data_IF_864135275513
#
_entry.id   IF_864135275513
#
_cell.length_a   1.000
_cell.length_b   1.000
_cell.length_c   1.000
_cell.angle_alpha   90.00
_cell.angle_beta   90.00
_cell.angle_gamma   90.00
#
_symmetry.space_group_name_H-M   'P 1'
#
loop_
_entity.id
_entity.type
_entity.pdbx_description
1 polymer ?
#
# COMPACT_ATOMS: atom_id res chain seq x y z
N UNK A 1 7.68 -9.63 -4.22
CA UNK A 1 6.67 -9.64 -3.49
C UNK A 1 5.63 -8.24 -2.49
N UNK A 2 4.34 -8.42 -2.50
CA UNK A 2 3.75 -7.12 -2.49
C UNK A 2 2.72 -7.69 -1.07
N UNK A 3 3.44 -7.53 0.02
CA UNK A 3 2.59 -7.12 1.21
C UNK A 3 1.58 -6.54 1.65
N UNK A 4 0.55 -6.75 2.59
CA UNK A 4 -0.54 -5.79 2.93
C UNK A 4 -0.38 -5.58 4.23
N UNK A 5 -0.18 -3.98 5.09
CA UNK A 5 0.06 -3.84 6.07
C UNK A 5 -1.78 -3.33 6.66
N UNK A 6 -2.15 -4.28 7.43
CA UNK A 6 -3.41 -3.86 8.14
C UNK A 6 -3.13 -3.09 9.33
N UNK A 7 -3.39 -1.59 9.56
CA UNK A 7 -3.31 -0.60 10.31
C UNK A 7 -4.44 0.49 10.65
N UNK A 8 -3.93 0.88 11.77
CA UNK A 8 -5.11 2.26 12.44
C UNK A 8 -3.99 3.52 12.48
N UNK A 9 -4.59 4.12 11.24
CA UNK A 9 -4.09 6.07 11.38
C UNK A 9 -3.39 6.45 12.66
N UNK A 10 -2.36 7.03 12.55
CA UNK A 10 -1.95 7.93 13.70
C UNK A 10 -3.07 9.17 14.25
N UNK A 11 -3.29 8.84 15.59
CA UNK A 11 -4.23 9.65 16.14
C UNK A 11 -3.72 10.58 17.18
N UNK A 12 -3.21 11.99 16.74
CA UNK A 12 -2.63 13.39 17.51
C UNK A 12 -1.38 12.89 18.15
N UNK A 13 -0.66 11.98 17.47
CA UNK A 13 0.52 11.93 18.08
C UNK A 13 0.51 10.56 18.94
N UNK A 14 1.45 10.27 20.17
CA UNK A 14 2.08 9.20 21.07
C UNK A 14 0.73 9.12 21.74
N UNK A 15 0.38 10.22 22.31
CA UNK A 15 -1.12 9.54 23.35
C UNK A 15 -2.46 8.96 23.26
N UNK A 16 -2.70 9.58 21.39
CA UNK A 16 -3.92 8.95 20.78
C UNK A 16 -3.24 7.23 20.22
N UNK A 17 -2.15 6.99 20.14
CA UNK A 17 -2.00 6.00 19.85
C UNK A 17 -1.97 4.93 20.65
N UNK A 18 -1.17 5.42 22.38
CA UNK A 18 -1.55 4.81 23.25
C UNK A 18 -2.86 4.29 23.91
N UNK A 19 -3.80 5.55 23.25
CA UNK A 19 -5.18 5.28 23.77
C UNK A 19 -5.71 3.91 22.99
N UNK A 20 -5.34 4.45 22.17
CA UNK A 20 -6.03 3.52 21.14
C UNK A 20 -5.58 1.85 21.31
N UNK A 21 -4.20 2.24 21.56
CA UNK A 21 -3.45 0.47 21.48
C UNK A 21 -3.93 -0.12 22.79
N UNK A 22 -4.48 0.71 24.34
CA UNK A 22 -5.47 0.42 25.42
C UNK A 22 -6.63 -0.15 24.98
N UNK A 23 -7.18 0.80 24.21
CA UNK A 23 -8.71 -0.25 23.88
C UNK A 23 -8.62 -1.31 22.60
N UNK A 24 -7.63 -1.55 21.80
CA UNK A 24 -7.46 -2.98 21.02
C UNK A 24 -6.95 -4.01 22.23
N UNK A 25 -6.24 -3.73 23.42
CA UNK A 25 -6.19 -4.90 24.19
C UNK A 25 -7.29 -5.22 25.21
N UNK A 26 -8.54 -4.32 25.12
CA UNK A 26 -9.43 -4.33 26.19
C UNK A 26 -10.23 -5.05 25.25
N UNK A 27 -10.40 -5.21 23.89
CA UNK A 27 -11.10 -5.94 22.96
C UNK A 27 -10.49 -7.30 22.77
N UNK A 28 -9.55 -7.40 23.11
CA UNK A 28 -8.78 -8.90 22.69
C UNK A 28 -7.80 -8.60 21.77
N UNK A 29 -7.64 -7.51 21.00
CA UNK A 29 -6.28 -7.87 20.26
C UNK A 29 -5.12 -7.42 21.13
N UNK A 30 -4.65 -8.88 20.69
CA UNK A 30 -3.15 -8.63 21.37
C UNK A 30 -1.92 -8.80 20.20
N UNK A 31 -2.48 -8.41 19.05
CA UNK A 31 -1.39 -8.26 17.73
C UNK A 31 -1.59 -6.48 17.07
N UNK A 32 -0.93 -5.59 18.24
CA UNK A 32 -1.00 -4.45 17.60
C UNK A 32 -0.13 -3.97 18.25
N UNK A 33 0.68 -3.16 17.31
CA UNK A 33 2.39 -2.89 17.17
C UNK A 33 2.07 -0.87 17.11
N UNK A 34 2.50 -0.36 17.86
CA UNK A 34 2.78 1.18 17.63
C UNK A 34 3.99 1.81 17.08
N UNK A 35 4.23 2.10 15.69
CA UNK A 35 5.28 2.36 14.48
C UNK A 35 5.40 3.91 15.40
N UNK A 36 7.14 3.77 15.69
CA UNK A 36 7.69 4.56 16.21
C UNK A 36 8.35 5.23 15.43
N UNK A 37 8.56 4.82 14.20
CA UNK A 37 10.15 5.11 13.19
C UNK A 37 9.45 6.47 12.38
N UNK A 38 10.78 7.67 12.06
CA UNK A 38 10.42 8.66 11.82
C UNK A 38 9.71 8.43 10.24
N UNK A 39 8.30 8.12 10.03
CA UNK A 39 7.95 8.30 8.81
C UNK A 39 6.64 8.76 8.72
N UNK A 40 5.51 8.80 7.91
CA UNK A 40 4.28 9.75 8.09
C UNK A 40 3.24 8.66 9.00
N UNK A 41 4.14 7.65 8.99
CA UNK A 41 3.28 6.69 9.57
C UNK A 41 3.90 6.60 10.87
N UNK A 42 4.36 7.46 11.40
CA UNK A 42 4.68 7.53 12.88
C UNK A 42 3.49 7.68 14.00
N UNK A 43 3.04 6.87 14.42
CA UNK A 43 2.21 6.66 15.62
C UNK A 43 1.05 6.00 15.36
N UNK A 44 0.95 5.27 13.95
CA UNK A 44 0.59 4.00 13.42
C UNK A 44 0.28 3.17 14.12
N UNK A 45 -1.04 2.44 14.70
CA UNK A 45 -1.27 1.06 14.80
C UNK A 45 -1.04 -0.19 13.63
N UNK A 46 0.13 -0.99 13.91
CA UNK A 46 0.41 -1.86 12.96
C UNK A 46 -0.46 -3.38 13.71
N UNK A 47 -1.20 -3.80 12.97
CA UNK A 47 -2.34 -4.85 13.55
C UNK A 47 -1.70 -6.19 12.47
N UNK A 48 -1.22 -6.26 11.40
CA UNK A 48 -0.18 -7.46 10.94
C UNK A 48 0.32 -6.65 9.81
N UNK A 49 0.83 -7.91 9.27
CA UNK A 49 1.07 -8.09 7.92
C UNK A 49 1.40 -9.04 7.22
N UNK A 50 0.15 -9.26 5.84
CA UNK A 50 -0.05 -10.40 5.13
C UNK A 50 0.42 -10.26 3.82
N UNK A 51 0.87 -11.57 3.35
CA UNK A 51 1.23 -11.93 1.97
C UNK A 51 -0.14 -11.39 0.51
N UNK A 52 -1.06 -11.97 1.37
CA UNK A 52 -2.62 -11.49 0.39
C UNK A 52 -2.95 -10.68 1.03
N UNK A 53 -3.79 -9.62 -1.01
CA UNK A 53 -4.74 -9.01 -0.39
C UNK A 53 -6.33 -9.39 0.86
N UNK A 54 -6.55 -10.40 0.24
CA UNK A 54 -8.03 -11.21 0.93
C UNK A 54 -7.57 -10.98 2.47
N UNK A 55 -6.24 -11.39 2.75
CA UNK A 55 -6.14 -12.00 4.22
C UNK A 55 -6.10 -10.78 5.10
N UNK A 56 -5.49 -9.34 4.32
CA UNK A 56 -5.80 -8.43 5.21
C UNK A 56 -7.13 -7.95 5.10
N UNK A 57 -7.26 -7.97 4.47
CA UNK A 57 -9.00 -7.85 4.26
C UNK A 57 -9.75 -8.49 5.27
N UNK A 58 -9.84 -9.11 5.23
CA UNK A 58 -10.19 -10.43 6.16
C UNK A 58 -9.92 -9.75 7.24
N UNK A 59 -9.21 -9.76 8.15
CA UNK A 59 -8.55 -9.08 9.46
C UNK A 59 -9.07 -7.97 9.61
N UNK A 60 -9.13 -7.32 8.80
CA UNK A 60 -9.58 -5.92 8.76
C UNK A 60 -11.07 -5.77 8.93
N UNK A 61 -11.56 -6.72 8.53
CA UNK A 61 -13.50 -6.90 8.57
C UNK A 61 -13.55 -7.46 10.12
N UNK A 62 -12.72 -8.42 10.61
CA UNK A 62 -12.92 -9.20 11.95
C UNK A 62 -12.70 -8.34 12.86
N UNK A 63 -11.63 -7.05 13.05
CA UNK A 63 -11.21 -6.20 13.40
C UNK A 63 -12.14 -5.34 14.05
N UNK A 64 -13.03 -4.77 12.36
CA UNK A 64 -13.98 -3.80 12.89
C UNK A 64 -15.08 -4.49 13.51
N UNK A 65 -15.28 -6.03 13.17
CA UNK A 65 -16.59 -6.11 14.07
C UNK A 65 -16.43 -6.88 15.68
N UNK A 66 -15.16 -7.05 15.64
CA UNK A 66 -14.16 -6.63 17.28
C UNK A 66 -14.97 -5.26 17.66
N UNK A 67 -15.09 -3.98 17.51
CA UNK A 67 -15.26 -2.63 17.01
C UNK A 67 -13.99 -1.94 16.90
N UNK A 68 -13.02 -2.52 16.64
CA UNK A 68 -11.68 -1.57 15.80
C UNK A 68 -12.57 -0.98 14.97
N UNK A 69 -12.78 0.73 14.84
CA UNK A 69 -13.38 1.26 14.05
C UNK A 69 -11.83 2.27 13.37
N UNK A 70 -11.86 2.11 12.00
CA UNK A 70 -10.77 3.19 11.24
C UNK A 70 -9.62 2.17 11.00
N UNK A 71 -9.60 0.97 10.66
CA UNK A 71 -9.34 0.12 10.17
C UNK A 71 -8.87 0.49 8.39
N UNK A 72 -7.62 0.25 7.69
CA UNK A 72 -6.81 0.71 6.69
C UNK A 72 -6.02 -0.83 6.61
N UNK A 73 -6.24 -1.36 4.97
CA UNK A 73 -5.07 -2.00 4.47
C UNK A 73 -4.12 -0.77 3.53
N UNK A 74 -3.39 -1.24 4.40
CA UNK A 74 -2.14 0.01 3.32
C UNK A 74 -1.31 -1.54 2.47
N UNK A 75 -0.46 -1.74 1.02
CA UNK A 75 -0.26 -2.19 0.51
C UNK A 75 1.48 -1.76 0.42
N UNK A 76 1.86 -2.94 0.52
CA UNK A 76 3.56 -2.47 0.84
C UNK A 76 4.17 -3.68 0.22
N UNK A 77 5.18 -2.89 -0.60
CA UNK A 77 5.78 -3.43 -1.49
C UNK A 77 6.60 -2.78 -2.76
N UNK A 78 7.13 -3.62 -3.26
CA UNK A 78 7.38 -3.29 -4.82
C UNK A 78 6.09 -2.70 -5.41
N UNK A 79 5.92 -1.68 -5.24
CA UNK A 79 4.68 -1.05 -6.53
C UNK A 79 5.33 -0.91 -7.52
N UNK A 80 5.41 -2.32 -8.42
CA UNK A 80 5.57 -1.90 -9.92
C UNK A 80 5.04 -0.51 -10.64
N UNK A 81 6.13 0.29 -10.39
CA UNK A 81 4.88 1.67 -10.92
C UNK A 81 5.06 1.26 -12.76
N UNK A 82 4.41 0.29 -12.89
CA UNK A 82 4.02 0.25 -14.66
C UNK A 82 3.61 1.21 -15.26
N UNK A 83 4.22 2.24 -15.56
CA UNK A 83 3.70 3.24 -16.56
C UNK A 83 3.38 2.45 -17.78
N UNK A 84 1.73 2.85 -18.40
CA UNK A 84 1.70 2.48 -19.96
C UNK A 84 0.99 4.11 -20.28
N UNK A 85 2.09 3.82 -21.12
CA UNK A 85 1.92 5.64 -22.47
C UNK A 85 0.93 4.60 -23.39
N UNK A 86 0.10 5.54 -24.02
CA UNK A 86 -0.34 5.31 -25.08
C UNK A 86 -0.81 6.62 -25.97
N UNK A 87 0.31 6.56 -27.03
CA UNK A 87 0.58 7.82 -28.09
C UNK A 87 -0.54 7.37 -29.11
N UNK A 88 -1.19 8.74 -29.25
CA UNK A 88 -1.74 8.57 -30.42
C UNK A 88 -1.70 9.88 -31.67
N UNK A 89 -2.14 9.62 -32.79
CA UNK A 89 -1.67 10.50 -33.75
C UNK A 89 -0.19 10.66 -34.28
N UNK A 90 0.66 10.15 -34.13
CA UNK A 90 1.64 10.02 -34.14
C UNK A 90 2.09 9.95 -35.57
N UNK A 91 3.13 10.97 -36.17
CA UNK A 91 3.78 10.23 -37.31
C UNK A 91 5.02 9.12 -37.17
N UNK A 92 5.61 8.74 -38.17
CA UNK A 92 6.77 7.89 -38.61
C UNK A 92 7.92 8.48 -37.55
N UNK A 93 8.22 9.67 -37.61
CA UNK A 93 9.64 10.26 -37.22
C UNK A 93 9.53 9.80 -35.76
N UNK A 94 7.92 10.49 -34.73
CA UNK A 94 8.40 10.60 -33.66
C UNK A 94 7.68 8.93 -33.09
N UNK A 95 7.08 7.98 -33.98
CA UNK A 95 6.90 6.50 -33.78
C UNK A 95 8.42 6.13 -33.72
N UNK A 96 9.11 6.23 -34.46
CA UNK A 96 10.96 5.39 -34.58
C UNK A 96 11.47 6.39 -33.55
N UNK A 97 11.68 7.85 -32.82
CA UNK A 97 11.95 7.96 -31.73
C UNK A 97 11.85 7.52 -30.43
N UNK A 98 10.36 7.11 -30.20
CA UNK A 98 9.81 6.27 -29.19
C UNK A 98 10.46 5.13 -28.85
N UNK A 99 10.32 4.26 -30.06
CA UNK A 99 10.99 2.99 -30.26
C UNK A 99 12.31 2.91 -29.79
N UNK A 100 13.29 3.68 -30.59
CA UNK A 100 14.32 4.06 -29.97
C UNK A 100 14.59 4.68 -28.90
N UNK A 101 14.31 5.10 -28.05
CA UNK A 101 14.27 5.28 -26.84
C UNK A 101 13.70 4.40 -25.49
N UNK A 102 12.77 3.43 -26.08
CA UNK A 102 12.40 2.03 -25.40
C UNK A 102 13.48 0.80 -25.32
N UNK A 103 14.05 0.67 -26.19
CA UNK A 103 15.33 0.17 -26.70
C UNK A 103 16.34 -0.13 -25.13
N UNK A 104 16.65 1.35 -25.06
CA UNK A 104 17.78 1.29 -24.00
C UNK A 104 17.12 1.08 -22.71
N UNK A 105 15.60 0.81 -22.17
CA UNK A 105 14.88 0.29 -20.97
C UNK A 105 14.31 -1.29 -21.44
N UNK A 106 15.46 -1.80 -20.37
CA UNK A 106 14.91 -3.46 -20.17
C UNK A 106 13.98 -4.08 -20.11
N UNK A 107 13.14 -3.01 -19.70
CA UNK A 107 11.29 -3.15 -18.81
C UNK A 107 10.65 -3.27 -19.65
N UNK A 108 10.99 -1.88 -20.81
CA UNK A 108 9.36 -1.75 -21.50
C UNK A 108 9.24 -2.81 -22.60
N UNK A 109 7.76 -2.64 -22.54
CA UNK A 109 7.31 -3.91 -23.68
C UNK A 109 6.52 -2.45 -24.87
N UNK A 110 7.09 -2.42 -25.74
CA UNK A 110 6.35 -1.61 -26.90
C UNK A 110 5.47 -2.41 -27.79
N UNK A 111 4.42 -2.26 -27.66
CA UNK A 111 3.43 -2.70 -28.73
C UNK A 111 2.94 -1.86 -29.73
N UNK A 112 3.13 -2.06 -31.08
CA UNK A 112 2.60 -1.55 -31.62
C UNK A 112 1.41 -1.85 -32.70
N UNK A 113 0.06 -0.85 -31.54
CA UNK A 113 -0.96 -0.80 -32.36
C UNK A 113 -1.46 -0.96 -33.81
N UNK A 114 -1.50 -1.79 -34.26
CA UNK A 114 -2.40 -2.12 -35.85
C UNK A 114 -3.40 -1.70 -36.15
#
# INVERSE_FOLDING_TARGET
MTSHLVYLPPANGKEGADRRTAELRERGVTNSFVMQGDSPLKWAISLGVFKTETAARNEAARLTKLGVAGVRVLPRGPQSQRFAYRFRDIDAAIRNRIVEAGRGMSAAVLHICR
#
